data_IF_999241022005
#
_entry.id   IF_999241022005
#
_cell.length_a   1.000
_cell.length_b   1.000
_cell.length_c   1.000
_cell.angle_alpha   90.00
_cell.angle_beta   90.00
_cell.angle_gamma   90.00
#
_symmetry.space_group_name_H-M   'P 1'
#
loop_
_entity.id
_entity.type
_entity.pdbx_description
1 polymer ?
#
# COMPACT_ATOMS: atom_id res chain seq x y z
N UNK A 1 26.10 6.89 6.18
CA UNK A 1 26.40 5.28 6.54
C UNK A 1 25.97 5.18 8.13
N UNK A 2 26.54 6.10 8.79
CA UNK A 2 26.01 5.48 10.59
C UNK A 2 24.17 6.29 10.60
N UNK A 3 23.61 6.69 9.91
CA UNK A 3 22.11 6.69 10.17
C UNK A 3 21.40 5.38 9.68
N UNK A 4 21.81 5.13 8.92
CA UNK A 4 21.41 3.31 8.72
C UNK A 4 21.40 2.41 9.51
N UNK A 5 22.93 3.03 10.15
CA UNK A 5 23.27 2.02 11.43
C UNK A 5 22.34 2.15 12.87
N UNK A 6 21.31 2.91 12.99
CA UNK A 6 20.69 3.25 14.02
C UNK A 6 19.27 2.22 13.95
N UNK A 7 18.91 1.68 14.93
CA UNK A 7 17.76 1.08 15.16
C UNK A 7 16.39 1.31 14.25
N UNK A 8 16.45 2.58 14.74
CA UNK A 8 14.59 3.41 14.39
C UNK A 8 14.75 3.67 12.81
N UNK A 9 15.68 4.10 12.39
CA UNK A 9 15.85 3.99 10.51
C UNK A 9 15.78 3.03 9.84
N UNK A 10 16.82 2.17 10.32
CA UNK A 10 16.69 1.22 9.46
C UNK A 10 15.63 0.40 9.19
N UNK A 11 14.53 -0.15 10.65
CA UNK A 11 13.38 -0.70 10.58
C UNK A 11 12.47 0.39 10.12
N UNK A 12 12.53 1.44 10.01
CA UNK A 12 11.36 2.71 9.37
C UNK A 12 11.42 2.44 7.92
N UNK A 13 13.05 2.23 7.71
CA UNK A 13 13.07 2.28 6.01
C UNK A 13 12.62 0.49 5.31
N UNK A 14 13.20 -0.42 6.05
CA UNK A 14 12.49 -1.59 5.96
C UNK A 14 10.54 -2.01 5.88
N UNK A 15 10.34 -1.16 6.85
CA UNK A 15 8.48 -1.15 6.82
C UNK A 15 7.87 -0.47 5.86
N UNK A 16 8.52 0.33 5.22
CA UNK A 16 8.02 1.69 4.24
C UNK A 16 8.62 0.76 2.73
N UNK A 17 10.05 0.00 3.04
CA UNK A 17 10.06 -0.77 1.54
C UNK A 17 8.76 -2.23 1.47
N UNK A 18 8.83 -3.38 2.67
CA UNK A 18 7.84 -3.89 2.38
C UNK A 18 6.34 -3.29 2.34
N UNK A 19 5.71 -3.15 3.20
CA UNK A 19 4.60 -2.04 2.82
C UNK A 19 4.13 -1.65 1.03
N UNK A 20 5.63 -0.88 0.67
CA UNK A 20 5.11 -0.17 -0.84
C UNK A 20 5.48 -1.76 -1.10
N UNK A 21 5.95 -2.26 -1.51
CA UNK A 21 5.87 -4.10 -2.43
C UNK A 21 4.68 -4.24 -2.30
N UNK A 22 3.96 -4.73 -0.92
CA UNK A 22 2.87 -5.13 -0.72
C UNK A 22 1.64 -4.35 -1.43
N UNK A 23 1.54 -2.87 -1.31
CA UNK A 23 0.62 -1.32 -1.48
C UNK A 23 0.63 -1.76 -3.46
N UNK A 24 1.14 -1.73 -3.23
CA UNK A 24 1.68 -1.39 -5.04
C UNK A 24 1.83 -2.60 -5.89
N UNK A 25 1.90 -3.45 -5.22
CA UNK A 25 1.47 -5.14 -5.68
C UNK A 25 0.11 -5.49 -5.99
N UNK A 26 -0.74 -4.56 -4.96
CA UNK A 26 -2.36 -4.94 -4.99
C UNK A 26 -3.16 -3.58 -6.15
N UNK A 27 -2.52 -2.44 -6.11
CA UNK A 27 -2.78 -1.01 -6.78
C UNK A 27 -2.76 -2.25 -8.28
N UNK A 28 -1.74 -2.91 -8.88
CA UNK A 28 -1.70 -3.61 -10.13
C UNK A 28 -2.69 -4.70 -10.11
N UNK A 29 -2.34 -5.13 -9.35
CA UNK A 29 -3.62 -6.83 -9.44
C UNK A 29 -4.77 -6.77 -9.23
N UNK A 30 -5.44 -6.01 -8.37
CA UNK A 30 -7.49 -5.41 -8.48
C UNK A 30 -8.10 -5.43 -9.13
N UNK A 31 -7.18 -4.26 -9.93
CA UNK A 31 -7.84 -4.47 -11.44
C UNK A 31 -8.20 -4.81 -12.45
N UNK A 32 -6.72 -5.93 -12.59
CA UNK A 32 -6.46 -7.00 -13.10
C UNK A 32 -7.18 -8.15 -13.03
N UNK A 33 -8.04 -8.34 -11.60
CA UNK A 33 -8.75 -9.46 -10.63
C UNK A 33 -10.03 -9.36 -11.58
N UNK A 34 -10.51 -7.47 -11.79
CA UNK A 34 -11.78 -7.45 -12.21
C UNK A 34 -11.82 -7.26 -13.42
N UNK A 35 -11.13 -7.20 -14.32
CA UNK A 35 -10.73 -7.28 -15.77
C UNK A 35 -11.23 -8.69 -16.18
N UNK A 36 -10.08 -9.85 -15.29
CA UNK A 36 -10.18 -10.96 -15.64
C UNK A 36 -10.82 -11.89 -15.17
N UNK A 37 -11.34 -12.07 -13.66
CA UNK A 37 -12.37 -12.22 -13.43
C UNK A 37 -13.46 -12.42 -13.19
N UNK A 38 -14.07 -11.39 -12.77
CA UNK A 38 -15.14 -10.49 -13.21
C UNK A 38 -15.77 -9.95 -14.56
N UNK A 39 -15.35 -10.12 -15.52
CA UNK A 39 -16.10 -10.12 -16.47
C UNK A 39 -17.36 -10.02 -17.04
N UNK A 40 -18.16 -11.07 -16.37
CA UNK A 40 -19.58 -11.47 -16.07
C UNK A 40 -20.79 -11.19 -14.97
N UNK A 41 -20.05 -10.50 -14.12
CA UNK A 41 -21.24 -9.86 -13.14
C UNK A 41 -21.79 -8.73 -13.80
N UNK A 42 -23.12 -9.28 -13.72
CA UNK A 42 -24.05 -8.17 -14.18
C UNK A 42 -24.57 -7.15 -13.22
N UNK A 43 -23.99 -6.99 -12.05
CA UNK A 43 -24.40 -6.36 -11.11
C UNK A 43 -23.63 -5.15 -11.77
N UNK A 44 -21.83 -5.52 -11.69
CA UNK A 44 -21.36 -4.34 -12.59
C UNK A 44 -21.39 -3.78 -13.31
N UNK A 45 -22.55 -3.88 -14.46
CA UNK A 45 -22.79 -3.78 -15.87
C UNK A 45 -23.69 -2.68 -15.90
N UNK A 46 -24.63 -2.97 -14.27
CA UNK A 46 -25.68 -1.65 -14.05
C UNK A 46 -24.99 -0.50 -12.88
N UNK A 47 -23.99 -0.43 -12.11
CA UNK A 47 -23.44 0.20 -11.70
C UNK A 47 -22.48 1.03 -12.80
N UNK A 48 -21.94 0.56 -13.85
CA UNK A 48 -21.29 1.15 -15.17
C UNK A 48 -22.43 1.57 -16.14
N UNK A 49 -23.40 1.39 -16.33
CA UNK A 49 -24.35 1.84 -16.77
C UNK A 49 -24.86 3.32 -16.46
N UNK A 50 -25.22 3.42 -14.97
CA UNK A 50 -25.35 4.48 -14.25
C UNK A 50 -23.98 5.75 -14.53
N UNK A 51 -22.78 5.50 -14.72
CA UNK A 51 -22.13 6.48 -14.17
C UNK A 51 -21.30 6.50 -15.77
N UNK A 52 -21.50 5.44 -17.36
CA UNK A 52 -21.95 5.84 -18.27
C UNK A 52 -22.42 7.16 -19.05
N UNK A 53 -24.38 6.98 -18.45
CA UNK A 53 -24.93 8.38 -18.44
C UNK A 53 -24.57 9.36 -18.19
N UNK A 54 -23.35 9.80 -16.98
CA UNK A 54 -22.50 10.70 -16.53
C UNK A 54 -21.47 11.26 -17.28
N UNK A 55 -20.74 10.46 -17.73
CA UNK A 55 -19.81 10.47 -18.95
C UNK A 55 -19.75 9.94 -20.12
N UNK A 56 -20.71 10.65 -21.24
CA UNK A 56 -20.40 9.95 -23.03
C UNK A 56 -19.55 10.23 -23.54
N UNK A 57 -18.52 10.40 -23.16
CA UNK A 57 -17.23 10.73 -23.77
C UNK A 57 -16.05 10.33 -23.49
N UNK A 58 -16.36 9.50 -22.56
CA UNK A 58 -14.89 8.53 -22.54
C UNK A 58 -14.67 7.35 -23.73
N UNK A 59 -13.86 7.76 -24.53
CA UNK A 59 -13.45 6.76 -25.65
C UNK A 59 -13.18 5.07 -25.78
N UNK A 60 -12.71 4.91 -24.69
CA UNK A 60 -12.24 3.57 -23.85
C UNK A 60 -12.56 2.67 -22.78
N UNK A 61 -14.27 2.59 -23.03
CA UNK A 61 -15.14 2.23 -21.79
C UNK A 61 -14.57 0.24 -21.13
N UNK A 62 -13.73 0.36 -21.70
CA UNK A 62 -13.57 -0.89 -21.29
C UNK A 62 -11.88 -0.82 -20.32
N UNK A 63 -11.55 -0.02 -20.38
CA UNK A 63 -10.29 0.36 -19.80
C UNK A 63 -10.09 1.10 -18.34
N UNK A 64 -11.51 1.92 -18.45
CA UNK A 64 -12.14 2.75 -17.52
C UNK A 64 -12.65 2.00 -16.17
N UNK A 65 -13.10 1.07 -16.62
CA UNK A 65 -14.16 0.48 -15.48
C UNK A 65 -13.66 -0.32 -14.37
N UNK A 66 -12.45 -1.05 -14.76
CA UNK A 66 -11.48 -1.77 -13.67
C UNK A 66 -10.59 -1.22 -12.44
N UNK A 67 -10.38 -0.02 -13.18
CA UNK A 67 -9.60 1.11 -12.21
C UNK A 67 -10.41 2.02 -11.06
N UNK A 68 -11.78 2.28 -11.59
CA UNK A 68 -12.75 2.45 -10.67
C UNK A 68 -13.07 1.51 -9.58
N UNK A 69 -12.87 0.51 -9.24
CA UNK A 69 -12.90 -0.32 -8.05
C UNK A 69 -12.07 -0.10 -6.88
N UNK A 70 -10.55 0.73 -7.30
CA UNK A 70 -9.60 2.22 -6.63
C UNK A 70 -10.02 3.30 -6.17
N UNK A 71 -11.54 3.66 -6.14
CA UNK A 71 -12.03 4.76 -5.71
C UNK A 71 -12.04 4.89 -4.55
N UNK A 72 -12.47 3.62 -3.77
CA UNK A 72 -12.46 3.57 -2.29
C UNK A 72 -11.69 3.64 -1.48
N UNK A 73 -10.43 3.31 -2.03
CA UNK A 73 -9.23 2.48 -1.97
C UNK A 73 -8.51 4.34 -1.69
N UNK A 74 -8.76 5.19 -2.85
CA UNK A 74 -7.68 6.51 -3.02
C UNK A 74 -8.60 7.46 -1.93
N UNK A 75 -9.86 7.18 -2.05
CA UNK A 75 -10.82 8.07 -0.37
C UNK A 75 -9.91 7.51 0.93
N UNK A 76 -9.79 6.39 1.34
CA UNK A 76 -9.28 6.08 2.14
C UNK A 76 -7.89 6.05 2.34
N UNK A 77 -7.11 6.41 1.29
CA UNK A 77 -5.24 7.10 1.66
C UNK A 77 -5.71 8.86 2.61
N UNK A 78 -6.27 8.84 1.48
CA UNK A 78 -6.58 10.51 1.60
C UNK A 78 -7.19 11.24 3.13
N UNK A 79 -8.28 9.97 3.11
CA UNK A 79 -8.87 10.06 5.05
C UNK A 79 -7.81 9.33 6.05
N UNK A 80 -7.35 8.46 5.85
CA UNK A 80 -6.23 7.80 6.64
C UNK A 80 -5.10 9.03 7.02
N UNK A 81 -4.80 9.58 6.15
CA UNK A 81 -3.59 10.57 6.15
C UNK A 81 -3.76 11.44 7.21
N UNK A 82 -5.20 12.34 7.08
CA UNK A 82 -5.74 13.21 7.59
C UNK A 82 -5.81 12.48 8.81
N UNK A 83 -6.35 11.43 8.97
CA UNK A 83 -6.42 10.78 10.86
C UNK A 83 -5.63 10.95 11.48
N UNK A 84 -4.18 10.11 10.99
CA UNK A 84 -3.54 9.60 11.65
C UNK A 84 -2.60 11.24 11.33
N UNK A 85 -2.45 12.05 11.49
CA UNK A 85 -2.36 13.11 11.73
C UNK A 85 -2.73 13.81 12.71
N UNK A 86 -3.65 13.91 12.56
CA UNK A 86 -4.86 14.16 14.27
C UNK A 86 -5.01 13.42 15.35
N UNK A 87 -4.81 11.80 14.88
CA UNK A 87 -4.60 11.19 15.92
C UNK A 87 -3.14 11.19 16.83
N UNK A 88 -2.42 11.86 16.09
CA UNK A 88 -1.06 12.00 16.27
C UNK A 88 -0.86 13.43 17.33
N UNK A 89 -1.64 14.36 16.83
CA UNK A 89 -1.51 15.73 17.46
C UNK A 89 -2.45 15.68 18.80
N UNK A 90 -3.27 14.40 18.94
CA UNK A 90 -3.83 14.24 20.25
C UNK A 90 -3.49 13.61 21.20
N UNK A 91 -3.04 11.94 20.79
CA UNK A 91 -2.59 11.60 21.31
C UNK A 91 -0.97 11.48 21.79
N UNK A 92 -0.26 11.83 21.19
CA UNK A 92 1.21 12.07 20.81
C UNK A 92 2.32 10.53 21.01
N UNK A 93 1.03 9.20 20.77
CA UNK A 93 1.44 8.22 20.62
C UNK A 93 1.46 7.70 19.14
N UNK A 94 2.84 8.09 18.34
CA UNK A 94 3.50 7.26 17.01
C UNK A 94 3.45 5.78 17.03
N UNK A 95 4.04 4.92 18.31
CA UNK A 95 4.13 3.51 17.90
C UNK A 95 2.93 2.85 18.24
N UNK A 96 1.79 2.88 18.84
CA UNK A 96 0.35 2.36 18.78
C UNK A 96 -0.27 2.44 17.67
N UNK A 97 -0.32 4.23 16.86
CA UNK A 97 -0.87 4.46 16.06
C UNK A 97 -0.44 3.46 14.30
N UNK A 98 1.21 3.21 14.49
CA UNK A 98 1.72 2.52 13.70
C UNK A 98 1.36 1.10 13.44
N UNK A 99 1.78 0.72 14.75
CA UNK A 99 0.91 -0.62 15.01
C UNK A 99 -0.06 -1.58 14.36
N UNK A 100 -1.15 -0.35 14.68
CA UNK A 100 -2.59 -0.35 14.89
C UNK A 100 -2.89 -0.55 13.18
N UNK A 101 -2.30 0.53 12.24
CA UNK A 101 -2.14 0.59 10.97
C UNK A 101 -1.80 -0.14 10.55
N UNK A 102 -0.25 -1.19 10.75
CA UNK A 102 0.29 -2.34 10.19
C UNK A 102 -0.51 -3.16 9.93
N UNK A 103 -1.18 -3.84 11.11
CA UNK A 103 -2.05 -4.83 11.63
C UNK A 103 -3.38 -4.95 10.87
N UNK A 104 -4.28 -3.50 11.00
CA UNK A 104 -5.22 -3.18 9.67
C UNK A 104 -4.77 -3.64 8.56
N UNK A 105 -3.21 -3.19 7.90
CA UNK A 105 -3.01 -3.54 6.27
C UNK A 105 -2.77 -5.63 6.42
N UNK A 106 -2.44 -5.95 6.99
CA UNK A 106 -2.48 -6.95 7.26
C UNK A 106 -3.80 -7.78 7.12
N UNK A 107 -4.67 -7.28 7.87
CA UNK A 107 -6.16 -8.19 8.08
C UNK A 107 -6.95 -7.63 6.50
N UNK A 108 -6.77 -6.42 5.73
CA UNK A 108 -7.40 -5.95 4.59
C UNK A 108 -6.74 -7.15 3.59
N UNK A 109 -5.30 -7.68 3.73
CA UNK A 109 -4.94 -8.29 2.96
C UNK A 109 -5.19 -9.87 2.25
N UNK A 110 -5.54 -10.10 4.08
CA UNK A 110 -6.23 -11.44 4.18
C UNK A 110 -7.39 -11.76 3.84
N UNK A 111 -8.02 -10.73 3.82
CA UNK A 111 -9.61 -10.27 3.78
C UNK A 111 -9.31 -10.82 1.49
N UNK A 112 -8.95 -9.90 0.88
CA UNK A 112 -8.51 -9.80 -0.45
C UNK A 112 -7.41 -11.16 -0.70
N UNK A 113 -6.73 -11.93 0.26
CA UNK A 113 -6.31 -13.28 -0.24
C UNK A 113 -7.23 -14.03 -0.34
N UNK A 114 -8.86 -13.71 0.72
CA UNK A 114 -9.94 -14.74 0.41
C UNK A 114 -11.03 -14.75 -0.60
N UNK A 115 -10.49 -13.68 -1.25
CA UNK A 115 -11.71 -13.38 -2.59
C UNK A 115 -11.57 -14.69 -3.54
N UNK A 116 -13.21 -15.30 -3.42
CA UNK A 116 -13.42 -16.10 -4.62
C UNK A 116 -14.84 -15.69 -5.49
N UNK A 117 -14.74 -16.81 -6.45
CA UNK A 117 -15.76 -15.73 -7.76
C UNK A 117 -17.32 -16.05 -7.14
N UNK A 118 -17.61 -16.51 -5.52
CA UNK A 118 -18.75 -16.18 -5.34
C UNK A 118 -19.13 -15.13 -3.93
N UNK A 119 -17.97 -14.37 -3.78
CA UNK A 119 -17.65 -12.95 -3.11
C UNK A 119 -18.54 -11.91 -3.72
N UNK A 120 -19.70 -11.41 -2.18
CA UNK A 120 -20.46 -10.85 -2.97
C UNK A 120 -20.04 -9.02 -3.26
N UNK A 121 -20.38 -8.48 -4.13
CA UNK A 121 -19.68 -7.58 -4.59
C UNK A 121 -19.32 -6.33 -3.32
N UNK A 122 -19.71 -6.01 -2.79
CA UNK A 122 -19.70 -5.15 -1.94
C UNK A 122 -18.73 -5.57 -1.05
N UNK A 123 -18.21 -6.46 -0.78
CA UNK A 123 -17.25 -7.08 -0.17
C UNK A 123 -15.82 -6.44 -0.57
N UNK A 124 -15.95 -7.09 -2.21
CA UNK A 124 -14.47 -6.22 -3.27
C UNK A 124 -14.74 -4.88 -3.24
N UNK A 125 -15.41 -4.11 -2.77
CA UNK A 125 -15.40 -2.85 -3.03
C UNK A 125 -14.56 -2.53 -1.16
N UNK A 126 -15.06 -2.84 -0.42
CA UNK A 126 -14.97 -2.78 1.04
C UNK A 126 -13.81 -3.38 1.89
N UNK A 127 -13.14 -4.54 1.32
CA UNK A 127 -11.75 -5.35 1.36
C UNK A 127 -10.92 -4.46 1.63
N UNK A 128 -10.79 -3.48 0.18
CA UNK A 128 -9.89 -2.94 -0.07
C UNK A 128 -9.62 -1.26 0.53
N UNK A 129 -10.83 -0.97 1.39
CA UNK A 129 -10.66 0.64 2.16
C UNK A 129 -9.56 0.82 2.59
N UNK A 130 -9.88 -0.61 3.82
CA UNK A 130 -8.62 -0.77 5.08
C UNK A 130 -7.14 -1.06 4.92
N UNK A 131 -7.14 -1.45 3.61
CA UNK A 131 -5.53 -1.59 3.23
C UNK A 131 -5.04 0.41 3.00
N UNK A 132 -5.84 0.86 1.90
CA UNK A 132 -5.64 1.82 1.48
C UNK A 132 -5.65 3.05 3.27
N UNK A 133 -6.19 3.16 3.98
CA UNK A 133 -6.53 3.43 5.08
C UNK A 133 -5.12 3.46 6.13
N UNK A 134 -5.24 2.23 6.38
CA UNK A 134 -3.97 1.63 6.97
C UNK A 134 -2.32 2.07 5.97
N UNK A 135 -2.05 2.10 4.90
CA UNK A 135 -0.80 2.52 4.36
C UNK A 135 -0.84 3.66 4.66
N UNK A 136 -1.62 4.45 4.64
CA UNK A 136 -1.81 5.88 4.32
C UNK A 136 -1.14 6.89 6.10
N UNK A 137 -1.67 5.77 6.91
CA UNK A 137 -1.21 6.03 8.31
C UNK A 137 -0.08 5.51 8.24
N UNK A 138 0.34 4.23 8.41
CA UNK A 138 2.07 3.45 8.25
C UNK A 138 2.48 5.12 7.76
N UNK A 139 2.54 5.14 6.62
CA UNK A 139 3.36 6.40 5.45
C UNK A 139 3.96 7.52 6.52
N UNK A 140 2.22 8.06 6.85
CA UNK A 140 2.53 9.60 7.78
C UNK A 140 3.49 9.23 9.32
N UNK A 141 2.85 8.06 9.38
CA UNK A 141 3.49 8.16 10.95
C UNK A 141 4.95 7.60 11.22
N UNK A 142 5.57 6.85 9.77
CA UNK A 142 6.77 6.52 10.18
C UNK A 142 7.73 7.90 9.25
N UNK A 143 7.29 8.67 8.38
CA UNK A 143 7.72 9.77 8.34
C UNK A 143 7.84 10.78 9.46
N UNK A 144 7.04 11.00 10.34
CA UNK A 144 7.16 11.80 11.65
C UNK A 144 8.19 11.11 12.39
N UNK A 145 7.77 9.04 12.79
CA UNK A 145 9.16 8.98 13.25
C UNK A 145 10.25 9.07 12.89
N UNK A 146 11.00 9.38 11.56
CA UNK A 146 12.03 9.27 11.11
C UNK A 146 12.53 10.53 11.07
N UNK A 147 11.61 11.75 11.57
CA UNK A 147 12.22 13.61 11.63
C UNK A 147 12.65 12.93 13.18
N UNK A 148 11.53 12.51 13.95
CA UNK A 148 11.48 12.69 15.49
C UNK A 148 12.62 12.41 15.67
N UNK A 149 13.27 10.99 15.24
CA UNK A 149 14.63 10.42 15.49
C UNK A 149 15.72 10.98 15.43
N UNK A 150 15.71 12.07 14.66
CA UNK A 150 16.75 12.30 14.08
C UNK A 150 16.99 14.22 15.37
N UNK A 151 18.42 13.63 16.55
CA UNK A 151 18.95 14.72 17.77
C UNK A 151 18.78 15.91 17.35
N UNK A 152 18.71 16.56 17.80
CA UNK A 152 18.34 18.04 18.01
C UNK A 152 20.02 18.71 18.37
N UNK A 153 21.12 18.00 18.72
CA UNK A 153 21.99 18.47 19.68
C UNK A 153 23.15 19.37 18.65
N UNK A 154 23.14 19.30 17.73
CA UNK A 154 24.09 19.84 17.21
C UNK A 154 23.33 20.73 15.47
N UNK A 155 23.81 22.18 15.70
CA UNK A 155 23.57 23.59 14.70
C UNK A 155 22.31 22.89 13.91
N UNK A 156 21.40 23.94 13.74
CA UNK A 156 20.69 24.28 12.96
C UNK A 156 20.35 23.69 11.50
N UNK A 157 21.99 23.71 10.71
CA UNK A 157 22.35 23.33 9.92
C UNK A 157 22.65 22.34 9.76
N UNK A 158 22.88 20.78 10.25
CA UNK A 158 23.39 20.33 10.33
C UNK A 158 21.91 19.28 10.33
N UNK A 159 21.23 19.35 11.66
CA UNK A 159 19.82 18.93 11.83
C UNK A 159 19.12 18.95 10.81
N UNK A 160 19.15 20.01 9.85
CA UNK A 160 18.31 20.28 8.41
C UNK A 160 18.76 19.37 7.44
N UNK A 161 20.28 19.32 7.20
CA UNK A 161 20.89 18.00 6.39
C UNK A 161 20.32 16.52 6.90
N UNK A 162 20.84 16.44 8.19
CA UNK A 162 20.68 14.73 8.32
C UNK A 162 18.93 14.90 8.69
N UNK A 163 17.55 15.34 8.77
CA UNK A 163 16.34 15.60 8.28
C UNK A 163 16.55 14.98 6.91
N UNK A 164 16.81 15.87 6.10
CA UNK A 164 16.76 15.90 4.70
C UNK A 164 17.52 14.63 3.98
N UNK A 165 18.39 13.95 4.57
CA UNK A 165 18.85 12.44 3.97
C UNK A 165 18.17 11.80 4.51
N UNK A 166 17.44 11.41 5.83
CA UNK A 166 16.82 10.07 6.56
C UNK A 166 15.37 10.12 5.57
N UNK A 167 14.53 11.51 5.30
CA UNK A 167 13.51 11.48 4.16
C UNK A 167 14.31 10.69 2.86
N UNK A 168 15.21 11.09 2.70
CA UNK A 168 15.21 10.91 1.15
C UNK A 168 15.87 9.36 1.33
N UNK A 169 16.31 8.75 2.19
CA UNK A 169 16.79 7.57 2.07
C UNK A 169 15.48 6.77 2.57
N UNK A 170 14.15 7.08 3.14
CA UNK A 170 13.15 6.53 3.33
C UNK A 170 12.33 6.40 2.28
N UNK A 171 12.00 7.46 0.98
CA UNK A 171 12.01 7.40 -0.37
C UNK A 171 12.41 6.82 -1.37
N UNK A 172 13.55 6.67 -0.90
CA UNK A 172 14.47 5.48 -1.91
C UNK A 172 14.21 4.39 -1.86
N UNK A 173 13.82 3.62 -0.34
CA UNK A 173 13.79 2.99 0.23
C UNK A 173 12.22 2.12 -0.50
N UNK A 174 11.08 2.95 -0.02
CA UNK A 174 9.93 3.15 -0.62
C UNK A 174 9.48 3.22 -2.30
N UNK A 175 10.55 3.68 -3.32
CA UNK A 175 10.23 3.66 -4.23
C UNK A 175 10.63 2.47 -4.89
N UNK A 176 12.03 2.26 -4.61
CA UNK A 176 12.29 0.55 -4.75
C UNK A 176 11.47 -0.57 -4.50
N UNK A 177 10.55 -0.01 -3.31
CA UNK A 177 9.72 -0.97 -3.07
C UNK A 177 8.34 -1.25 -3.85
N UNK A 178 7.93 0.05 -4.31
CA UNK A 178 7.40 0.02 -5.14
C UNK A 178 7.25 -0.38 -6.90
N UNK A 179 8.45 -0.09 -7.23
CA UNK A 179 8.60 -1.08 -8.61
C UNK A 179 8.92 -2.23 -8.35
N UNK A 180 9.84 -3.23 -7.25
CA UNK A 180 9.83 -4.14 -7.22
C UNK A 180 8.56 -5.13 -6.99
N UNK A 181 7.44 -4.29 -6.16
CA UNK A 181 6.43 -4.70 -5.68
C UNK A 181 5.44 -5.46 -7.35
N UNK A 182 5.52 -4.40 -8.18
CA UNK A 182 4.55 -4.42 -9.14
C UNK A 182 5.64 -5.62 -10.24
N UNK A 183 6.83 -5.89 -10.25
CA UNK A 183 7.52 -6.26 -11.33
C UNK A 183 7.43 -7.94 -10.79
N UNK A 184 7.59 -8.14 -9.22
CA UNK A 184 7.56 -9.34 -8.94
C UNK A 184 6.55 -10.09 -8.84
N UNK A 185 5.12 -9.53 -8.96
CA UNK A 185 4.20 -9.99 -8.87
C UNK A 185 3.15 -9.78 -9.82
N UNK A 186 3.96 -8.93 -11.21
CA UNK A 186 3.40 -9.38 -12.38
C UNK A 186 4.59 -10.85 -12.65
N UNK A 187 5.53 -11.02 -12.56
CA UNK A 187 6.23 -12.14 -12.96
C UNK A 187 5.53 -14.03 -12.21
N UNK A 188 5.39 -13.18 -10.80
CA UNK A 188 5.04 -13.95 -10.06
C UNK A 188 3.71 -14.52 -10.36
N UNK A 189 2.53 -13.59 -10.91
CA UNK A 189 1.05 -13.92 -11.55
C UNK A 189 1.53 -14.78 -13.26
N UNK A 190 1.89 -14.11 -13.72
CA UNK A 190 2.61 -14.55 -15.08
C UNK A 190 3.34 -16.02 -15.62
N UNK A 191 3.85 -16.48 -14.60
CA UNK A 191 4.66 -18.13 -13.99
C UNK A 191 3.75 -18.74 -13.38
N UNK A 192 2.46 -18.36 -12.78
CA UNK A 192 1.55 -19.13 -12.42
C UNK A 192 -0.12 -19.22 -13.17
N UNK A 193 -0.36 -18.58 -13.81
CA UNK A 193 -1.10 -18.52 -14.96
C UNK A 193 -0.70 -19.27 -16.01
N UNK A 194 0.61 -18.89 -16.41
CA UNK A 194 1.20 -19.89 -17.52
C UNK A 194 1.06 -21.02 -17.41
N UNK A 195 1.37 -21.54 -16.00
CA UNK A 195 1.32 -23.29 -15.48
C UNK A 195 -0.02 -23.66 -15.71
N UNK A 196 -1.18 -23.20 -15.41
CA UNK A 196 -2.88 -23.43 -14.74
C UNK A 196 -3.39 -23.61 -15.90
N UNK A 197 -2.99 -22.64 -17.01
CA UNK A 197 -3.34 -22.37 -18.33
C UNK A 197 -2.97 -23.46 -19.42
N UNK A 198 -1.59 -23.82 -19.45
CA UNK A 198 -0.94 -25.30 -19.74
C UNK A 198 -1.90 -26.57 -19.20
N UNK A 199 -1.95 -26.77 -17.41
CA UNK A 199 -3.00 -27.41 -16.93
C UNK A 199 -4.31 -27.65 -17.80
N UNK A 200 -5.00 -26.66 -18.15
CA UNK A 200 -6.67 -26.58 -18.03
C UNK A 200 -6.84 -26.57 -19.65
N UNK A 201 -5.70 -25.99 -20.41
CA UNK A 201 -6.27 -25.76 -21.88
C UNK A 201 -4.98 -26.90 -23.37
N UNK A 202 -5.78 -27.85 -23.74
CA UNK A 202 -4.86 -28.20 -24.30
C UNK A 202 -5.76 -28.43 -25.89
N UNK A 203 -5.11 -29.00 -27.06
CA UNK A 203 -5.39 -29.20 -28.07
C UNK A 203 -4.09 -28.35 -29.18
N UNK A 204 -4.32 -28.85 -30.52
CA UNK A 204 -3.89 -27.93 -31.75
C UNK A 204 -3.46 -26.72 -31.56
N UNK A 205 -3.93 -25.70 -31.19
CA UNK A 205 -3.73 -24.66 -31.30
C UNK A 205 -3.82 -24.16 -29.51
N UNK A 206 -3.14 -25.10 -28.69
CA UNK A 206 -3.50 -24.55 -27.11
C UNK A 206 -2.30 -23.44 -26.92
N UNK A 207 -1.20 -23.60 -27.46
CA UNK A 207 -0.02 -22.84 -27.18
C UNK A 207 -0.40 -21.11 -27.93
N UNK A 208 -0.80 -20.96 -28.98
CA UNK A 208 -1.45 -20.08 -29.16
C UNK A 208 -2.45 -18.96 -28.23
N UNK A 209 -3.66 -20.19 -28.09
CA UNK A 209 -4.51 -19.64 -27.23
C UNK A 209 -3.79 -19.12 -25.75
N UNK A 210 -2.97 -19.35 -24.94
CA UNK A 210 -2.61 -19.55 -23.86
C UNK A 210 -1.69 -18.12 -24.03
N UNK A 211 -0.50 -18.26 -25.49
CA UNK A 211 -0.57 -16.49 -25.43
C UNK A 211 -1.35 -15.49 -25.48
N UNK A 212 -2.27 -15.33 -26.49
CA UNK A 212 -3.16 -14.57 -26.61
C UNK A 212 -3.93 -14.05 -25.19
N UNK A 213 -4.02 -14.85 -24.29
CA UNK A 213 -5.17 -15.09 -22.91
C UNK A 213 -3.77 -13.85 -22.07
N UNK A 214 -2.38 -14.46 -22.69
CA UNK A 214 -1.86 -13.75 -21.26
C UNK A 214 -1.05 -12.37 -21.85
N UNK A 215 -1.50 -11.60 -22.72
CA UNK A 215 -1.41 -10.79 -23.63
C UNK A 215 -2.75 -10.11 -23.43
N UNK A 216 -3.41 -10.39 -23.51
CA UNK A 216 -4.77 -9.25 -23.60
C UNK A 216 -5.71 -9.95 -22.64
N UNK A 217 -6.61 -9.72 -21.37
CA UNK A 217 -7.70 -10.23 -21.01
C UNK A 217 -9.28 -9.55 -21.77
N UNK A 218 -8.84 -8.75 -22.53
CA UNK A 218 -9.70 -8.27 -23.31
C UNK A 218 -10.44 -9.71 -24.67
N UNK A 219 -9.75 -9.90 -24.59
CA UNK A 219 -9.82 -11.84 -25.61
C UNK A 219 -10.86 -12.69 -24.85
N UNK A 220 -10.86 -13.04 -23.38
CA UNK A 220 -11.23 -14.08 -22.88
C UNK A 220 -12.78 -13.91 -22.91
N UNK A 221 -13.45 -12.67 -23.14
CA UNK A 221 -15.05 -12.51 -23.41
C UNK A 221 -15.79 -13.38 -24.68
N UNK A 222 -14.43 -13.35 -25.75
CA UNK A 222 -14.70 -13.38 -27.02
C UNK A 222 -14.18 -15.25 -27.31
N UNK A 223 -13.91 -16.12 -26.31
CA UNK A 223 -13.49 -17.39 -26.18
C UNK A 223 -14.72 -18.49 -26.21
N UNK A 224 -14.99 -19.56 -26.36
CA UNK A 224 -15.56 -20.58 -26.16
C UNK A 224 -15.91 -20.29 -24.70
N UNK A 225 -17.23 -21.35 -24.23
CA UNK A 225 -17.31 -20.94 -23.08
C UNK A 225 -16.42 -22.02 -22.10
N UNK A 226 -16.23 -23.13 -22.87
CA UNK A 226 -15.17 -23.91 -22.04
C UNK A 226 -13.63 -23.17 -21.76
N UNK A 227 -13.08 -22.34 -22.83
CA UNK A 227 -11.87 -21.68 -22.88
C UNK A 227 -11.79 -20.90 -22.19
N UNK A 228 -13.05 -20.35 -21.68
CA UNK A 228 -13.71 -18.84 -21.04
C UNK A 228 -13.33 -19.15 -19.91
N UNK A 229 -13.69 -20.61 -19.53
CA UNK A 229 -13.76 -20.58 -17.53
C UNK A 229 -12.79 -21.66 -17.07
N UNK A 230 -12.16 -22.03 -18.24
CA UNK A 230 -10.55 -22.67 -18.19
C UNK A 230 -9.62 -21.46 -17.36
N UNK A 231 -9.51 -20.12 -18.74
CA UNK A 231 -8.70 -19.62 -18.39
C UNK A 231 -9.45 -18.00 -16.93
N UNK A 232 -10.77 -17.75 -16.54
CA UNK A 232 -11.00 -17.27 -15.65
C UNK A 232 -10.61 -17.76 -14.47
N UNK A 233 -10.80 -19.62 -14.26
CA UNK A 233 -10.08 -20.07 -13.15
C UNK A 233 -8.63 -19.97 -13.15
N UNK A 234 -8.01 -20.05 -14.27
CA UNK A 234 -6.63 -20.00 -13.90
C UNK A 234 -6.01 -18.59 -13.55
N UNK A 235 -7.10 -17.15 -13.50
CA UNK A 235 -6.56 -16.15 -13.62
C UNK A 235 -6.88 -15.89 -12.08
N UNK A 236 -7.88 -16.56 -11.63
CA UNK A 236 -8.53 -16.51 -10.04
C UNK A 236 -7.22 -17.41 -9.25
N UNK A 237 -6.82 -18.80 -9.61
CA UNK A 237 -5.89 -19.33 -9.03
C UNK A 237 -4.89 -18.44 -8.87
N UNK A 238 -4.33 -17.42 -10.14
CA UNK A 238 -3.17 -17.30 -10.07
C UNK A 238 -3.14 -15.95 -9.44
N UNK A 239 -3.76 -15.14 -9.13
CA UNK A 239 -4.02 -13.64 -8.37
C UNK A 239 -4.43 -14.61 -6.88
N UNK A 240 -4.66 -15.32 -6.44
CA UNK A 240 -5.17 -15.95 -5.15
C UNK A 240 -3.20 -16.27 -4.49
N UNK A 241 -2.68 -16.85 -5.19
CA UNK A 241 -1.25 -16.74 -4.45
C UNK A 241 -0.67 -15.41 -4.64
N UNK A 242 -0.99 -14.46 -5.47
CA UNK A 242 -0.14 -12.99 -5.01
C UNK A 242 -0.76 -12.46 -4.21
N UNK A 243 -1.84 -12.38 -4.16
CA UNK A 243 -2.76 -11.60 -2.56
C UNK A 243 -2.21 -12.47 -1.54
N UNK A 244 -1.75 -13.96 -1.26
CA UNK A 244 -1.20 -14.84 -0.05
C UNK A 244 -0.30 -13.71 0.19
N UNK A 245 0.79 -13.83 -0.58
CA UNK A 245 2.17 -13.26 -1.34
C UNK A 245 2.19 -12.11 -0.52
N UNK A 246 1.01 -10.73 -1.45
CA UNK A 246 1.18 -9.68 -0.19
C UNK A 246 0.48 -9.63 0.78
N UNK A 247 -0.04 -10.40 1.40
CA UNK A 247 -0.71 -10.60 3.04
C UNK A 247 0.96 -11.01 3.78
N UNK A 248 1.52 -11.64 3.56
CA UNK A 248 3.04 -12.24 3.93
C UNK A 248 3.92 -10.98 4.31
N UNK A 249 3.85 -10.00 2.85
CA UNK A 249 4.68 -8.91 2.76
C UNK A 249 4.35 -7.99 3.78
N UNK A 250 2.59 -7.63 3.98
CA UNK A 250 2.41 -6.76 4.86
C UNK A 250 2.47 -7.51 6.39
N UNK A 251 2.82 -8.51 6.69
CA UNK A 251 3.03 -9.09 7.75
C UNK A 251 4.44 -8.73 7.90
N UNK A 252 5.35 -9.22 7.25
CA UNK A 252 6.87 -9.09 7.46
C UNK A 252 6.78 -7.27 7.72
N UNK A 253 6.21 -6.57 7.07
CA UNK A 253 6.08 -4.54 7.22
C UNK A 253 5.83 -4.94 8.90
N UNK A 254 4.44 -5.61 9.51
CA UNK A 254 4.16 -4.90 10.46
C UNK A 254 5.21 -5.95 11.50
N UNK A 255 5.74 -6.74 11.57
CA UNK A 255 7.21 -7.27 11.85
C UNK A 255 8.23 -6.30 12.32
N UNK A 256 8.31 -6.18 10.95
CA UNK A 256 9.50 -4.92 10.79
C UNK A 256 8.89 -3.39 11.52
N UNK A 257 8.10 -2.89 11.82
CA UNK A 257 7.42 -1.80 12.42
C UNK A 257 7.71 -2.17 14.04
N UNK A 258 7.79 -3.58 14.75
CA UNK A 258 7.24 -4.31 16.24
C UNK A 258 9.00 -3.01 17.18
N UNK A 259 10.01 -3.29 16.30
CA UNK A 259 11.40 -2.58 17.00
C UNK A 259 11.37 -1.03 17.01
N UNK A 260 10.47 -0.66 16.59
CA UNK A 260 10.60 1.05 16.70
C UNK A 260 10.56 1.33 18.20
N UNK A 261 11.38 2.29 18.02
CA UNK A 261 11.14 3.23 19.54
C UNK A 261 10.47 3.98 19.67
N UNK A 262 9.65 3.91 21.05
CA UNK A 262 8.60 5.49 20.91
C UNK A 262 9.56 6.71 20.86
N UNK A 263 10.07 7.94 19.94
CA UNK A 263 10.36 9.06 20.74
C UNK A 263 9.04 9.86 20.82
N UNK A 264 9.34 10.05 21.88
CA UNK A 264 8.66 11.42 22.19
C UNK A 264 8.20 12.65 21.20
N UNK A 265 7.57 12.88 20.66
CA UNK A 265 7.31 13.89 20.08
C UNK A 265 7.94 14.95 20.61
N UNK A 266 8.22 16.28 19.94
CA UNK A 266 8.73 17.46 20.68
C UNK A 266 7.21 18.17 20.89
N UNK A 267 7.31 17.98 22.31
CA UNK A 267 5.69 18.45 22.78
C UNK A 267 5.21 20.00 22.33
N UNK A 268 4.15 19.90 22.71
CA UNK A 268 2.52 21.11 22.41
C UNK A 268 3.39 22.18 22.06
N UNK A 269 3.44 23.14 21.43
CA UNK A 269 3.98 24.48 21.08
C UNK A 269 4.07 25.39 22.23
N UNK A 270 3.14 25.17 23.49
CA UNK A 270 3.55 25.74 24.77
C UNK A 270 4.36 25.03 25.84
N UNK A 271 4.58 23.64 25.78
CA UNK A 271 5.69 23.11 26.07
C UNK A 271 7.07 22.92 25.68
N UNK A 272 7.07 23.73 24.04
CA UNK A 272 8.65 23.99 23.35
C UNK A 272 8.76 25.64 23.72
N UNK A 273 7.48 26.54 24.11
CA UNK A 273 7.37 27.90 24.60
C UNK A 273 8.51 27.86 25.81
N UNK A 274 7.83 27.37 27.24
CA UNK A 274 7.64 26.97 28.14
C UNK A 274 9.45 26.65 28.23
N UNK A 275 9.67 25.79 27.71
CA UNK A 275 11.07 25.05 27.44
C UNK A 275 12.41 26.16 27.42
N UNK A 276 11.79 26.78 26.37
CA UNK A 276 12.65 27.92 26.15
C UNK A 276 12.53 29.35 26.59
N UNK A 277 11.47 29.71 27.27
CA UNK A 277 11.43 30.21 28.22
C UNK A 277 12.86 29.69 29.65
N UNK A 278 12.13 29.14 29.89
CA UNK A 278 13.33 28.23 31.04
C UNK A 278 14.75 28.05 30.89
N UNK A 279 15.51 28.41 29.55
CA UNK A 279 16.23 28.11 28.67
C UNK A 279 17.41 29.32 29.06
N UNK A 280 16.11 30.50 28.52
CA UNK A 280 16.46 31.82 28.74
C UNK A 280 16.71 32.50 30.21
N UNK A 281 15.95 31.94 30.71
CA UNK A 281 16.36 32.54 32.35
C UNK A 281 16.99 31.73 32.98
N UNK A 282 17.28 30.41 32.72
CA UNK A 282 18.92 30.13 33.32
C UNK A 282 20.09 30.53 32.43
N UNK A 283 20.15 30.77 31.64
CA UNK A 283 21.64 31.46 30.80
C UNK A 283 21.80 33.27 31.11
N UNK A 284 20.32 34.05 31.88
CA UNK A 284 20.37 35.19 32.08
C UNK A 284 20.65 34.92 33.69
N UNK A 285 20.35 34.26 34.54
CA UNK A 285 20.90 33.49 35.96
C UNK A 285 22.46 33.10 35.76
N UNK A 286 22.97 32.56 34.84
CA UNK A 286 24.33 32.01 34.57
C UNK A 286 25.86 33.12 34.46
N UNK A 287 24.62 34.29 33.90
CA UNK A 287 24.81 35.40 33.32
C UNK A 287 25.31 36.68 34.38
N UNK A 288 24.34 36.18 35.66
CA UNK A 288 24.33 37.28 36.48
C UNK A 288 25.21 37.03 37.63
N UNK A 289 25.47 35.49 37.71
CA UNK A 289 26.63 34.48 38.51
C UNK A 289 28.06 35.24 38.13
N UNK A 290 28.75 36.02 38.99
CA UNK A 290 29.92 36.82 39.31
C UNK A 290 31.33 35.24 39.15
#
# INVERSE_FOLDING_TARGET
MRLVKQRTPLFVSLSNFFGSVAAFSMIYNVPLYFSAVRLNSSTDAGACARLRSAAPNAADDRAVLPGMHLLPHSVAISTGSVFAGWVMRRTGKLYTLTLCSCLMTVVAASLVAMWNDNSATWHLWLDIVPQGFGMASVITTTLIAMIAGVSREDVAVATGIAHALATAVTYLFRTTGQVIGVSLSGALLQSILTSKLRERIHGPNAVEIIENIRHSTTIIPELSPELRKAAVDSYADALRVVFICQAAMNFICFLCCLPIQENPLPGSHEEQEEAWKQRDTNRTQAAESP
#
